data_IF_222038042174
#
_entry.id   IF_222038042174
#
_cell.length_a   1.000
_cell.length_b   1.000
_cell.length_c   1.000
_cell.angle_alpha   90.00
_cell.angle_beta   90.00
_cell.angle_gamma   90.00
#
_symmetry.space_group_name_H-M   'P 1'
#
loop_
_entity.id
_entity.type
_entity.pdbx_description
1 polymer ?
#
# COMPACT_ATOMS: atom_id res chain seq x y z
N UNK A 1 -8.10 13.34 39.39
CA UNK A 1 -6.71 12.58 40.45
C UNK A 1 -6.08 11.66 40.09
N UNK A 2 -4.87 11.76 39.55
CA UNK A 2 -3.90 10.20 39.37
C UNK A 2 -3.15 10.90 40.87
N UNK A 3 -3.33 9.38 41.55
CA UNK A 3 -2.15 9.32 42.99
C UNK A 3 -1.38 8.14 42.56
N UNK A 4 0.14 8.62 42.45
CA UNK A 4 1.20 7.76 42.34
C UNK A 4 1.52 7.68 43.90
N UNK A 5 1.89 6.79 44.62
CA UNK A 5 2.86 6.51 45.62
C UNK A 5 4.42 5.68 45.28
N UNK A 6 5.04 7.11 45.67
CA UNK A 6 6.83 6.60 45.41
C UNK A 6 7.06 6.56 47.17
N UNK A 7 7.76 4.78 47.38
CA UNK A 7 8.23 4.24 48.38
C UNK A 7 9.48 4.77 48.15
N UNK A 8 10.39 5.67 48.64
CA UNK A 8 11.82 5.68 48.36
C UNK A 8 12.83 4.67 49.65
N UNK A 9 13.14 3.30 49.43
CA UNK A 9 13.88 3.10 50.36
C UNK A 9 15.75 3.19 50.54
N UNK A 10 16.46 3.45 51.15
CA UNK A 10 17.64 4.08 51.30
C UNK A 10 18.64 2.60 52.18
N UNK A 11 19.77 2.53 52.17
CA UNK A 11 20.45 1.38 52.86
C UNK A 11 21.40 1.97 53.74
N UNK A 12 21.23 3.50 53.74
CA UNK A 12 22.38 4.24 54.82
C UNK A 12 21.51 5.33 55.58
N UNK A 13 21.48 5.19 57.16
CA UNK A 13 20.59 6.18 57.73
C UNK A 13 20.71 7.23 57.80
N UNK A 14 21.54 8.06 57.24
CA UNK A 14 22.31 9.01 57.11
C UNK A 14 21.75 9.83 55.92
N UNK A 15 21.24 9.57 55.08
CA UNK A 15 20.63 9.95 53.51
C UNK A 15 19.46 10.04 53.79
N UNK A 16 18.99 11.61 53.42
CA UNK A 16 17.18 11.59 53.26
C UNK A 16 17.48 11.95 51.67
N UNK A 17 15.64 12.29 51.37
CA UNK A 17 15.41 12.66 50.40
C UNK A 17 15.55 14.79 50.59
N UNK A 18 15.93 15.35 49.48
CA UNK A 18 16.28 16.63 49.47
C UNK A 18 14.94 17.22 48.58
N UNK A 19 14.49 16.29 46.92
CA UNK A 19 13.39 16.77 46.50
C UNK A 19 12.63 15.78 45.44
N UNK A 20 11.70 16.13 45.57
CA UNK A 20 10.98 15.06 44.24
C UNK A 20 10.12 16.05 43.32
N UNK A 21 10.34 15.89 42.02
CA UNK A 21 9.88 16.57 41.20
C UNK A 21 8.99 15.86 40.03
N UNK A 22 7.89 15.81 39.65
CA UNK A 22 6.72 15.36 39.30
C UNK A 22 6.41 15.77 37.49
N UNK A 23 6.48 14.91 36.80
CA UNK A 23 6.63 15.93 35.08
C UNK A 23 5.41 15.00 34.75
N UNK A 24 4.72 15.51 33.81
CA UNK A 24 4.06 15.02 32.87
C UNK A 24 4.09 15.43 31.79
N UNK A 25 4.47 14.73 30.52
CA UNK A 25 5.10 14.63 29.24
C UNK A 25 6.44 16.16 28.96
N UNK A 26 6.94 16.13 30.02
CA UNK A 26 8.29 16.61 30.18
C UNK A 26 7.67 18.50 31.20
N UNK A 27 6.38 18.73 31.92
CA UNK A 27 5.89 20.21 32.61
C UNK A 27 6.16 19.44 33.65
N UNK A 28 6.45 20.14 34.25
CA UNK A 28 6.68 19.78 35.89
C UNK A 28 5.41 20.12 36.50
N UNK A 29 4.91 19.53 37.23
CA UNK A 29 3.37 19.50 38.21
C UNK A 29 3.74 20.40 39.83
N UNK A 30 2.47 20.36 39.80
CA UNK A 30 2.26 20.27 41.51
C UNK A 30 2.97 19.76 42.64
N UNK A 31 3.90 19.85 43.33
CA UNK A 31 4.33 18.31 44.23
C UNK A 31 3.78 18.90 45.68
N UNK A 32 3.14 18.10 46.51
CA UNK A 32 3.11 17.84 47.96
C UNK A 32 4.08 16.70 48.71
N UNK A 33 4.11 17.09 49.67
CA UNK A 33 5.16 16.05 50.86
C UNK A 33 4.10 15.92 52.11
N UNK A 34 3.65 14.38 52.86
CA UNK A 34 3.20 14.41 53.62
C UNK A 34 3.65 13.23 53.80
N UNK A 35 4.69 13.70 55.22
CA UNK A 35 5.39 12.68 56.07
C UNK A 35 6.40 11.59 55.00
N UNK A 36 6.91 11.99 53.81
CA UNK A 36 7.91 10.47 53.18
C UNK A 36 7.04 10.62 52.37
N UNK A 37 5.70 10.29 51.95
CA UNK A 37 5.00 10.78 50.85
C UNK A 37 4.85 11.50 49.31
N UNK A 38 5.25 11.51 48.56
CA UNK A 38 5.39 12.68 47.50
C UNK A 38 4.17 12.23 46.37
N UNK A 39 3.63 13.47 46.58
CA UNK A 39 2.37 13.55 45.32
C UNK A 39 2.60 14.67 44.22
N UNK A 40 2.14 13.91 43.28
CA UNK A 40 1.90 15.67 42.36
C UNK A 40 0.84 15.35 41.82
N UNK A 41 0.43 16.51 41.27
CA UNK A 41 -1.13 16.74 40.93
C UNK A 41 -1.35 17.37 39.56
N UNK A 42 -2.03 16.89 38.43
CA UNK A 42 -2.35 17.15 37.52
C UNK A 42 -3.28 17.83 37.15
N UNK A 43 -4.00 18.45 36.61
CA UNK A 43 -5.57 18.55 35.81
C UNK A 43 -4.82 18.70 34.57
N UNK A 44 -6.33 17.61 34.10
CA UNK A 44 -6.03 17.69 32.14
C UNK A 44 -6.71 18.33 31.74
N UNK A 45 -6.63 18.52 30.78
CA UNK A 45 -7.44 19.06 29.77
C UNK A 45 -8.16 18.04 28.85
N UNK A 46 -9.43 18.69 28.15
CA UNK A 46 -10.47 17.69 27.17
C UNK A 46 -9.27 17.30 25.89
N UNK A 47 -8.17 17.76 25.52
CA UNK A 47 -7.17 17.57 24.86
C UNK A 47 -6.76 16.07 25.10
N UNK A 48 -6.46 16.04 26.64
CA UNK A 48 -5.89 15.31 26.99
C UNK A 48 -6.92 13.76 27.39
N UNK A 49 -7.52 13.60 27.11
CA UNK A 49 -8.21 12.38 27.06
C UNK A 49 -7.75 11.26 25.87
N UNK A 50 -7.29 10.02 25.18
CA UNK A 50 -7.51 9.09 24.43
C UNK A 50 -6.04 9.57 23.49
N UNK A 51 -4.83 10.43 24.48
CA UNK A 51 -3.88 10.03 23.76
C UNK A 51 -2.83 9.77 25.07
N UNK A 52 -1.67 9.17 24.98
CA UNK A 52 -0.61 8.62 25.37
C UNK A 52 0.39 9.58 26.03
N UNK A 53 0.37 9.65 27.42
CA UNK A 53 1.30 10.65 28.34
C UNK A 53 2.13 10.05 29.38
N UNK A 54 2.97 10.48 29.35
CA UNK A 54 4.44 9.87 30.12
C UNK A 54 4.29 10.80 31.28
N UNK A 55 4.55 10.08 32.27
CA UNK A 55 4.49 10.81 33.77
C UNK A 55 6.12 9.96 33.99
N UNK A 56 6.59 10.92 34.93
CA UNK A 56 7.69 11.42 35.19
C UNK A 56 8.55 11.58 37.07
N UNK A 57 9.17 10.53 37.25
CA UNK A 57 9.42 11.32 38.71
C UNK A 57 10.83 11.29 39.17
N UNK A 58 11.21 12.25 39.17
CA UNK A 58 13.01 12.28 39.80
C UNK A 58 13.08 12.95 41.38
N UNK A 59 13.83 11.97 41.95
CA UNK A 59 13.76 12.22 43.39
C UNK A 59 15.14 12.17 43.69
N UNK A 60 16.03 13.33 44.29
CA UNK A 60 17.15 13.92 44.50
C UNK A 60 17.43 13.60 46.42
N UNK A 61 18.60 13.10 46.51
CA UNK A 61 18.91 12.71 47.76
C UNK A 61 19.99 14.23 48.60
N UNK A 62 19.80 13.71 49.97
CA UNK A 62 20.96 14.92 50.65
C UNK A 62 22.21 14.76 50.05
N UNK A 63 22.65 13.92 49.70
CA UNK A 63 24.23 13.73 49.15
C UNK A 63 24.07 14.03 47.56
N UNK A 64 23.36 14.39 47.09
CA UNK A 64 23.48 14.62 45.66
C UNK A 64 23.32 13.65 44.66
N UNK A 65 22.71 12.41 45.04
CA UNK A 65 22.15 11.31 44.11
C UNK A 65 21.41 12.02 43.20
N UNK A 66 20.99 10.91 42.01
CA UNK A 66 18.79 10.66 42.04
C UNK A 66 18.56 9.75 40.74
N UNK A 67 17.78 9.90 41.23
CA UNK A 67 16.70 8.84 40.72
C UNK A 67 15.53 9.13 39.87
N UNK A 68 15.19 8.40 38.47
CA UNK A 68 14.38 8.98 37.86
C UNK A 68 13.40 7.92 37.54
N UNK A 69 12.28 7.51 37.52
CA UNK A 69 11.23 6.20 37.30
C UNK A 69 10.30 7.33 36.09
N UNK A 70 9.83 6.54 34.83
CA UNK A 70 9.24 7.11 33.98
C UNK A 70 8.07 6.46 33.52
N UNK A 71 7.00 6.62 33.64
CA UNK A 71 5.77 5.79 33.03
C UNK A 71 4.98 6.04 31.83
N UNK A 72 4.15 5.17 31.07
CA UNK A 72 3.57 5.62 30.01
C UNK A 72 1.78 5.56 30.51
N UNK A 73 1.19 6.38 30.19
CA UNK A 73 -0.40 6.46 30.60
C UNK A 73 -1.41 6.76 29.43
N UNK A 74 -2.71 6.60 29.47
CA UNK A 74 -3.63 7.53 28.53
C UNK A 74 -4.66 6.94 29.47
N UNK A 75 -5.56 8.46 29.42
CA UNK A 75 -6.54 8.65 29.59
C UNK A 75 -7.85 8.33 29.64
N UNK A 76 -8.44 7.44 30.16
CA UNK A 76 -10.10 7.28 29.67
C UNK A 76 -10.90 7.81 30.53
N UNK A 77 -11.39 8.39 29.52
CA UNK A 77 -13.17 8.71 30.32
C UNK A 77 -14.30 8.15 30.33
N UNK A 78 -15.30 7.87 31.26
CA UNK A 78 -16.71 7.18 30.07
C UNK A 78 -17.82 8.37 31.40
N UNK A 79 -18.80 8.66 30.44
CA UNK A 79 -19.79 9.25 30.77
C UNK A 79 -20.58 10.55 29.85
N UNK A 80 -21.26 11.32 30.31
CA UNK A 80 -22.13 12.37 29.38
C UNK A 80 -20.76 13.57 29.63
N UNK A 81 -20.22 13.84 30.20
CA UNK A 81 -19.41 15.05 30.14
C UNK A 81 -17.86 14.41 30.02
N UNK A 82 -17.51 13.56 29.21
CA UNK A 82 -16.41 13.26 28.84
C UNK A 82 -16.03 13.58 27.16
N UNK A 83 -14.88 14.40 27.00
CA UNK A 83 -14.72 14.82 25.97
C UNK A 83 -14.93 13.81 24.85
N UNK A 84 -15.62 13.71 23.37
CA UNK A 84 -15.93 13.09 22.33
C UNK A 84 -14.54 12.67 21.72
N UNK A 85 -14.77 11.22 21.65
CA UNK A 85 -13.66 10.80 20.90
C UNK A 85 -13.95 11.29 19.31
N UNK A 86 -13.33 11.32 18.38
CA UNK A 86 -13.61 11.63 17.15
C UNK A 86 -14.05 9.87 16.63
N UNK A 87 -14.78 9.40 15.40
CA UNK A 87 -14.53 8.41 14.83
C UNK A 87 -13.69 8.19 14.11
N UNK A 88 -13.23 6.66 14.36
CA UNK A 88 -12.04 6.18 13.36
C UNK A 88 -12.97 5.73 11.84
N UNK A 89 -12.04 5.91 10.72
CA UNK A 89 -12.24 5.73 9.49
C UNK A 89 -11.45 4.79 8.75
N UNK A 90 -11.65 3.97 7.83
CA UNK A 90 -10.61 3.17 7.44
C UNK A 90 -11.36 3.35 6.13
N UNK A 91 -10.22 3.11 4.97
CA UNK A 91 -10.72 2.61 3.18
C UNK A 91 -10.52 1.04 2.90
N UNK A 92 -11.49 0.31 2.65
CA UNK A 92 -11.10 -0.94 2.30
C UNK A 92 -10.46 -0.99 1.26
N UNK A 93 -11.14 -0.18 0.09
CA UNK A 93 -10.85 -0.52 -1.37
C UNK A 93 -9.31 0.58 -1.47
N UNK A 94 -8.09 -0.37 -1.28
CA UNK A 94 -6.91 0.50 -1.11
C UNK A 94 -6.53 1.33 -2.58
N UNK A 95 -7.30 0.51 -3.70
CA UNK A 95 -6.87 0.80 -4.95
C UNK A 95 -7.92 2.43 -5.63
N UNK A 96 -6.99 3.39 -5.89
CA UNK A 96 -7.62 4.43 -6.58
C UNK A 96 -7.53 4.54 -8.03
N UNK A 97 -6.87 3.58 -8.71
CA UNK A 97 -6.68 3.68 -10.57
C UNK A 97 -7.82 2.76 -11.05
N UNK A 98 -8.94 3.33 -11.67
CA UNK A 98 -9.97 2.32 -12.81
C UNK A 98 -9.69 2.22 -13.95
N UNK A 99 -9.49 1.68 -14.74
CA UNK A 99 -9.96 1.48 -15.91
C UNK A 99 -10.85 1.43 -16.69
N UNK A 100 -11.92 1.96 -17.19
CA UNK A 100 -12.45 2.02 -17.79
C UNK A 100 -12.80 2.25 -19.49
N UNK A 101 -12.58 1.00 -20.20
CA UNK A 101 -12.05 0.58 -21.30
C UNK A 101 -13.28 0.97 -22.45
N UNK A 102 -14.28 1.08 -21.99
CA UNK A 102 -15.76 0.81 -22.56
C UNK A 102 -16.81 1.65 -22.25
N UNK A 103 -17.58 1.65 -21.69
CA UNK A 103 -18.40 2.08 -20.88
C UNK A 103 -18.33 2.66 -20.07
N UNK A 104 -18.84 4.00 -18.80
CA UNK A 104 -18.55 4.01 -17.71
C UNK A 104 -19.36 3.08 -16.88
N UNK A 105 -18.59 2.37 -16.41
CA UNK A 105 -19.28 1.18 -15.27
C UNK A 105 -19.45 1.55 -13.70
N UNK A 106 -20.24 1.51 -13.03
CA UNK A 106 -20.39 1.84 -11.82
C UNK A 106 -19.27 0.78 -10.82
N UNK A 107 -18.30 1.19 -10.13
CA UNK A 107 -17.54 0.23 -9.44
C UNK A 107 -17.49 0.48 -7.69
N UNK A 108 -17.47 0.02 -6.34
CA UNK A 108 -18.21 0.13 -5.03
C UNK A 108 -17.03 0.65 -4.63
N UNK A 109 -17.16 2.03 -3.94
CA UNK A 109 -15.89 1.97 -2.65
C UNK A 109 -16.47 2.12 -1.30
N UNK A 110 -15.76 1.39 -0.36
CA UNK A 110 -16.02 0.72 0.66
C UNK A 110 -14.96 1.69 1.66
N UNK A 111 -15.86 1.78 2.87
CA UNK A 111 -15.15 1.79 3.95
C UNK A 111 -15.10 1.79 5.41
N UNK A 112 -14.88 1.07 6.45
CA UNK A 112 -15.04 1.13 7.34
C UNK A 112 -15.46 2.22 8.39
N UNK A 113 -16.43 2.25 9.34
CA UNK A 113 -16.56 3.25 10.19
C UNK A 113 -16.72 2.93 11.80
N UNK A 114 -16.09 3.64 12.56
CA UNK A 114 -16.50 2.67 14.27
C UNK A 114 -15.74 3.82 15.04
N UNK A 115 -17.28 3.76 16.17
CA UNK A 115 -16.90 5.07 17.09
C UNK A 115 -16.90 3.89 18.36
N UNK A 116 -15.64 4.78 19.27
CA UNK A 116 -15.12 3.90 20.40
C UNK A 116 -15.92 4.11 21.63
N UNK A 117 -16.93 5.68 21.44
CA UNK A 117 -17.39 6.37 22.77
C UNK A 117 -19.04 6.51 22.39
N UNK A 118 -19.43 6.14 21.08
CA UNK A 118 -20.49 6.65 20.85
C UNK A 118 -20.73 5.48 19.51
N UNK A 119 -21.46 6.05 18.84
CA UNK A 119 -22.41 5.59 17.53
C UNK A 119 -21.93 6.28 16.11
N UNK A 120 -21.61 5.71 14.93
CA UNK A 120 -21.75 6.31 13.78
C UNK A 120 -23.20 6.89 13.27
N UNK A 121 -23.22 8.29 13.13
CA UNK A 121 -24.44 8.75 12.92
C UNK A 121 -24.71 8.96 10.76
N UNK A 122 -23.85 9.25 10.23
CA UNK A 122 -23.67 9.11 9.58
C UNK A 122 -22.18 9.05 8.59
N UNK A 123 -21.99 8.87 6.84
CA UNK A 123 -20.78 8.57 6.65
C UNK A 123 -21.27 9.01 5.12
N UNK A 124 -20.36 9.96 4.62
CA UNK A 124 -20.60 10.61 3.38
C UNK A 124 -19.30 10.87 2.66
N UNK A 125 -19.74 10.56 1.16
CA UNK A 125 -18.44 10.93 0.26
C UNK A 125 -18.46 11.72 -0.77
N UNK A 126 -17.81 12.99 -0.74
CA UNK A 126 -17.95 13.97 -1.76
C UNK A 126 -17.02 13.72 -3.05
N UNK A 127 -17.62 13.55 -4.32
CA UNK A 127 -17.25 13.36 -5.68
C UNK A 127 -17.52 13.94 -6.79
N UNK A 128 -16.69 14.28 -7.53
CA UNK A 128 -16.94 15.54 -8.25
C UNK A 128 -17.67 16.55 -7.70
N UNK A 129 -17.97 17.27 -6.67
CA UNK A 129 -18.19 18.36 -6.29
C UNK A 129 -19.65 17.93 -5.73
N UNK A 130 -20.08 16.31 -5.92
CA UNK A 130 -21.42 16.06 -5.04
C UNK A 130 -21.34 15.57 -3.79
N UNK A 131 -21.90 15.39 -2.90
CA UNK A 131 -21.54 15.23 -1.57
C UNK A 131 -23.09 13.76 -1.34
N UNK A 132 -23.13 12.80 -1.40
CA UNK A 132 -23.74 11.29 -0.99
C UNK A 132 -23.82 10.54 -0.15
N UNK A 133 -24.47 10.38 0.77
CA UNK A 133 -24.76 9.12 1.75
C UNK A 133 -24.32 7.81 1.10
N UNK A 134 -22.92 7.84 1.83
CA UNK A 134 -22.57 5.89 1.92
C UNK A 134 -23.88 5.24 2.61
N UNK A 135 -23.81 3.34 1.75
CA UNK A 135 -25.36 2.83 2.52
C UNK A 135 -24.25 1.70 3.49
N UNK A 136 -25.13 1.80 4.68
CA UNK A 136 -24.25 1.02 6.11
C UNK A 136 -24.59 -0.50 5.38
N UNK A 137 -23.57 -1.43 5.73
CA UNK A 137 -23.85 -2.62 5.31
C UNK A 137 -23.44 -3.32 6.66
N UNK A 138 -23.20 -4.93 6.43
CA UNK A 138 -22.73 -5.41 7.71
C UNK A 138 -21.13 -5.35 8.27
N UNK A 139 -20.88 -5.26 9.48
CA UNK A 139 -19.62 -5.24 10.31
C UNK A 139 -18.92 -3.81 10.32
N UNK A 140 -19.90 -2.83 10.24
CA UNK A 140 -19.49 -1.69 10.20
C UNK A 140 -19.10 -0.82 8.52
N UNK A 141 -19.13 -1.40 7.24
CA UNK A 141 -18.89 -1.07 6.12
C UNK A 141 -19.99 -0.39 5.74
N UNK A 142 -19.43 1.09 4.83
CA UNK A 142 -20.72 1.27 4.10
C UNK A 142 -19.70 1.64 2.76
N UNK A 143 -20.56 1.36 1.53
CA UNK A 143 -20.47 1.69 0.31
C UNK A 143 -21.23 2.21 -0.36
N UNK A 144 -20.77 2.70 -1.43
CA UNK A 144 -20.80 3.92 -2.63
C UNK A 144 -20.77 3.37 -3.60
N UNK A 145 -21.24 3.83 -4.57
CA UNK A 145 -21.23 2.93 -6.02
C UNK A 145 -20.81 4.22 -6.86
N UNK A 146 -20.22 4.46 -7.47
CA UNK A 146 -19.43 5.71 -8.09
C UNK A 146 -19.34 5.21 -9.59
N UNK A 147 -20.16 6.06 -10.51
CA UNK A 147 -19.53 5.46 -11.91
C UNK A 147 -19.35 6.96 -12.44
N UNK A 148 -18.27 6.79 -13.08
CA UNK A 148 -17.52 8.02 -13.45
C UNK A 148 -17.93 8.33 -15.13
N UNK A 149 -17.77 9.62 -15.35
CA UNK A 149 -18.25 10.25 -16.60
C UNK A 149 -17.26 10.89 -17.14
N UNK A 150 -16.23 10.71 -17.27
CA UNK A 150 -15.09 10.78 -18.17
C UNK A 150 -13.48 10.14 -17.61
N UNK A 151 -12.65 10.02 -18.04
CA UNK A 151 -11.86 9.80 -18.24
C UNK A 151 -10.67 10.57 -17.76
N UNK A 152 -10.37 10.65 -16.42
CA UNK A 152 -9.72 11.49 -15.59
C UNK A 152 -9.95 11.25 -13.76
N UNK A 153 -8.67 12.61 -13.00
CA UNK A 153 -8.66 11.84 -11.74
C UNK A 153 -9.71 12.70 -11.14
N UNK A 154 -10.85 12.07 -10.21
CA UNK A 154 -11.67 12.73 -9.23
C UNK A 154 -11.42 12.11 -7.57
N UNK A 155 -11.05 13.51 -7.70
CA UNK A 155 -10.76 13.77 -6.09
C UNK A 155 -12.06 13.49 -5.16
N UNK A 156 -11.56 13.08 -3.90
CA UNK A 156 -12.83 12.73 -2.86
C UNK A 156 -12.65 12.81 -1.82
N UNK A 157 -13.69 13.06 -1.09
CA UNK A 157 -13.25 13.34 0.65
C UNK A 157 -14.96 12.43 1.28
N UNK A 158 -14.58 11.31 2.33
CA UNK A 158 -15.20 10.91 2.70
C UNK A 158 -15.14 10.91 4.18
N UNK A 159 -16.49 11.16 4.78
CA UNK A 159 -16.59 12.08 6.19
C UNK A 159 -17.33 11.11 7.12
N UNK A 160 -17.04 10.69 8.01
CA UNK A 160 -18.06 10.12 9.47
C UNK A 160 -17.92 10.89 10.51
N UNK A 161 -19.38 11.03 10.68
CA UNK A 161 -19.68 11.61 11.61
C UNK A 161 -20.64 10.64 13.23
N UNK A 162 -20.54 11.12 14.00
CA UNK A 162 -20.79 10.58 15.31
C UNK A 162 -22.21 11.13 16.03
N UNK A 163 -22.73 10.44 17.60
CA UNK A 163 -23.86 11.30 17.50
C UNK A 163 -23.49 12.17 18.68
N UNK A 164 -22.47 12.88 18.81
CA UNK A 164 -21.77 13.94 19.40
C UNK A 164 -21.24 14.70 18.81
N UNK A 165 -21.54 15.29 17.33
CA UNK A 165 -20.79 15.36 16.00
C UNK A 165 -19.17 16.20 16.01
N UNK A 166 -18.63 14.38 16.20
CA UNK A 166 -17.30 14.43 16.65
C UNK A 166 -17.23 13.52 14.65
N UNK A 167 -16.22 14.38 14.03
CA UNK A 167 -15.73 13.85 12.58
C UNK A 167 -14.61 13.45 12.10
N UNK A 168 -14.55 12.89 11.26
CA UNK A 168 -13.09 11.93 10.67
C UNK A 168 -13.37 11.64 9.27
N UNK A 169 -12.35 12.23 8.50
CA UNK A 169 -11.71 12.26 7.19
C UNK A 169 -10.93 11.97 6.00
N UNK A 170 -11.21 11.11 5.25
CA UNK A 170 -9.87 10.61 4.41
C UNK A 170 -10.85 11.05 3.02
N UNK A 171 -9.19 11.73 1.97
CA UNK A 171 -8.85 12.41 1.41
C UNK A 171 -8.48 11.28 0.17
N UNK A 172 -8.81 11.33 -1.04
CA UNK A 172 -8.03 10.65 -1.94
C UNK A 172 -8.32 11.15 -3.31
N UNK A 173 -7.93 10.34 -4.36
CA UNK A 173 -8.42 10.94 -5.59
C UNK A 173 -8.50 9.37 -6.25
N UNK A 174 -9.31 9.33 -7.53
CA UNK A 174 -9.31 8.20 -7.97
C UNK A 174 -8.88 8.50 -9.22
N UNK A 175 -8.48 7.36 -9.81
CA UNK A 175 -7.49 8.29 -11.38
C UNK A 175 -8.32 7.07 -12.15
N UNK A 176 -9.41 7.70 -13.15
CA UNK A 176 -10.35 6.75 -13.95
C UNK A 176 -9.30 7.04 -15.27
N UNK A 177 -9.01 5.70 -15.85
CA UNK A 177 -8.32 5.80 -17.40
C UNK A 177 -8.90 4.97 -18.17
N UNK A 178 -8.39 5.23 -19.79
CA UNK A 178 -8.79 4.34 -20.79
C UNK A 178 -7.84 3.49 -21.20
N UNK A 179 -7.48 2.39 -20.73
CA UNK A 179 -6.51 1.44 -21.33
C UNK A 179 -6.71 0.56 -22.09
N UNK A 180 -6.59 0.10 -23.13
CA UNK A 180 -7.51 -0.34 -24.48
C UNK A 180 -6.11 -1.97 -24.37
N UNK A 181 -6.48 -2.76 -24.08
CA UNK A 181 -5.95 -4.26 -24.11
C UNK A 181 -6.07 -4.92 -25.37
N UNK A 182 -6.07 -5.16 -25.93
CA UNK A 182 -5.82 -6.75 -27.06
C UNK A 182 -6.31 -7.94 -26.18
N UNK A 183 -7.72 -8.24 -26.24
CA UNK A 183 -8.26 -10.02 -25.74
C UNK A 183 -7.29 -10.92 -25.97
N UNK A 184 -6.89 -11.57 -25.60
CA UNK A 184 -6.40 -13.38 -25.98
C UNK A 184 -7.40 -13.81 -27.19
N UNK A 185 -6.56 -14.20 -28.14
CA UNK A 185 -7.93 -15.52 -29.21
C UNK A 185 -9.32 -15.72 -28.64
N UNK A 186 -10.10 -15.89 -28.73
CA UNK A 186 -10.94 -17.16 -28.71
C UNK A 186 -10.58 -18.74 -29.34
N UNK A 187 -10.37 -19.40 -28.79
CA UNK A 187 -9.49 -21.04 -29.08
C UNK A 187 -8.55 -20.91 -28.82
N UNK A 188 -7.42 -21.48 -29.76
CA UNK A 188 -6.59 -22.21 -29.50
C UNK A 188 -5.58 -20.99 -29.54
N UNK A 189 -4.72 -21.07 -28.55
CA UNK A 189 -3.88 -19.93 -28.69
C UNK A 189 -2.10 -20.83 -28.85
N UNK A 190 -1.46 -20.01 -29.58
CA UNK A 190 -0.22 -20.42 -30.50
C UNK A 190 0.71 -19.41 -30.22
N UNK A 191 0.97 -19.78 -28.92
CA UNK A 191 2.15 -18.36 -28.29
C UNK A 191 3.09 -18.29 -28.79
N UNK A 192 4.17 -17.51 -28.71
CA UNK A 192 5.72 -17.39 -29.18
C UNK A 192 6.12 -16.26 -28.04
N UNK A 193 7.69 -16.89 -27.54
CA UNK A 193 8.32 -15.90 -26.68
C UNK A 193 9.19 -15.02 -27.61
N UNK A 194 9.49 -13.97 -27.85
CA UNK A 194 9.90 -13.28 -28.98
C UNK A 194 11.49 -12.59 -27.93
N UNK A 195 12.68 -12.86 -28.32
CA UNK A 195 13.28 -12.41 -27.59
C UNK A 195 14.08 -11.21 -28.00
N UNK A 196 14.90 -10.28 -26.99
CA UNK A 196 15.18 -8.87 -27.14
C UNK A 196 16.56 -8.48 -27.29
N UNK A 197 17.09 -9.99 -27.54
CA UNK A 197 19.23 -9.71 -28.54
C UNK A 197 18.82 -10.17 -29.25
N UNK A 198 20.50 -10.77 -29.75
CA UNK A 198 20.66 -11.18 -30.80
C UNK A 198 21.57 -12.35 -30.26
N UNK A 199 21.27 -13.60 -31.32
CA UNK A 199 21.62 -14.85 -31.03
C UNK A 199 21.88 -15.49 -32.60
N UNK A 200 22.93 -16.09 -33.07
CA UNK A 200 23.89 -16.36 -33.83
C UNK A 200 22.47 -17.66 -34.30
N UNK A 201 22.12 -18.31 -33.40
CA UNK A 201 21.40 -20.01 -33.65
C UNK A 201 19.49 -19.44 -34.03
N UNK A 202 19.34 -18.00 -33.63
CA UNK A 202 17.80 -17.68 -33.38
C UNK A 202 18.06 -16.19 -33.79
N UNK A 203 17.89 -15.81 -35.37
CA UNK A 203 18.20 -14.26 -35.15
C UNK A 203 17.41 -13.49 -34.74
N UNK A 204 17.15 -12.36 -34.43
CA UNK A 204 17.02 -11.05 -33.96
C UNK A 204 15.10 -11.18 -35.29
N UNK A 205 14.32 -11.09 -34.57
CA UNK A 205 12.85 -10.95 -35.07
C UNK A 205 12.27 -9.25 -35.07
N UNK A 206 11.78 -8.65 -35.67
CA UNK A 206 10.98 -7.41 -35.72
C UNK A 206 9.59 -7.89 -35.25
N UNK A 207 8.88 -7.33 -34.58
CA UNK A 207 7.38 -7.46 -34.43
C UNK A 207 6.67 -7.60 -35.36
N UNK A 208 6.86 -6.80 -36.28
CA UNK A 208 6.40 -6.23 -37.65
C UNK A 208 6.26 -7.58 -38.57
N UNK A 209 7.47 -8.09 -38.67
CA UNK A 209 7.76 -9.40 -39.48
C UNK A 209 6.78 -10.53 -38.86
N UNK A 210 6.50 -10.71 -37.22
CA UNK A 210 5.85 -11.61 -36.71
C UNK A 210 4.10 -11.67 -37.02
N UNK A 211 3.39 -10.40 -37.78
CA UNK A 211 2.39 -10.48 -38.44
C UNK A 211 1.99 -11.37 -39.50
N UNK A 212 3.08 -11.61 -39.80
CA UNK A 212 2.86 -12.84 -41.19
C UNK A 212 3.02 -14.56 -40.81
N UNK A 213 2.92 -14.82 -39.10
CA UNK A 213 3.52 -15.90 -38.80
C UNK A 213 2.34 -16.47 -38.51
N UNK A 214 2.06 -17.91 -37.89
CA UNK A 214 0.65 -18.31 -37.14
C UNK A 214 0.94 -18.02 -35.85
N UNK A 215 0.96 -17.40 -35.44
CA UNK A 215 1.40 -17.52 -33.60
C UNK A 215 0.29 -15.91 -33.56
N UNK A 216 -0.71 -16.65 -32.27
CA UNK A 216 -1.40 -15.32 -32.40
C UNK A 216 -1.71 -14.59 -30.73
N UNK A 217 -0.30 -14.77 -29.94
CA UNK A 217 0.11 -14.15 -29.64
C UNK A 217 1.20 -14.46 -28.96
N UNK A 218 1.88 -13.03 -28.28
CA UNK A 218 3.75 -12.76 -28.57
C UNK A 218 4.00 -12.56 -27.41
N UNK A 219 5.33 -13.18 -26.66
CA UNK A 219 5.70 -12.83 -25.41
C UNK A 219 6.62 -12.02 -25.65
N UNK A 220 7.22 -10.46 -25.23
CA UNK A 220 8.40 -10.08 -24.99
C UNK A 220 8.74 -10.65 -23.91
N UNK A 221 10.25 -10.81 -24.61
CA UNK A 221 11.24 -11.22 -23.44
C UNK A 221 12.85 -9.89 -23.37
N UNK A 222 12.79 -9.62 -22.07
CA UNK A 222 12.00 -9.65 -20.87
C UNK A 222 12.06 -8.26 -20.19
N UNK A 223 11.59 -8.65 -19.05
CA UNK A 223 11.58 -7.58 -18.19
C UNK A 223 12.74 -8.07 -17.40
N UNK A 224 13.73 -7.57 -16.60
CA UNK A 224 14.69 -8.15 -15.46
C UNK A 224 14.39 -6.93 -14.85
N UNK A 225 14.97 -7.26 -13.41
CA UNK A 225 15.36 -6.42 -12.22
C UNK A 225 16.95 -5.57 -12.42
N UNK A 226 16.67 -3.91 -11.87
CA UNK A 226 18.01 -3.50 -12.48
C UNK A 226 19.08 -4.13 -11.68
N UNK A 227 20.65 -4.50 -12.07
CA UNK A 227 21.54 -4.95 -11.10
C UNK A 227 20.92 -6.52 -10.49
N UNK A 228 20.06 -7.18 -11.02
CA UNK A 228 19.46 -8.08 -10.31
C UNK A 228 18.99 -7.91 -8.57
N UNK A 229 18.45 -6.39 -8.32
CA UNK A 229 18.01 -6.25 -7.05
C UNK A 229 16.56 -6.97 -6.84
N UNK A 230 16.38 -7.55 -7.41
CA UNK A 230 15.22 -8.31 -7.09
C UNK A 230 13.28 -7.54 -7.06
N UNK A 231 13.45 -6.61 -7.34
CA UNK A 231 12.59 -5.38 -7.06
C UNK A 231 12.44 -4.18 -8.39
N UNK A 232 13.78 -3.49 -8.66
CA UNK A 232 13.28 -2.07 -9.55
C UNK A 232 13.26 -2.91 -10.87
N UNK A 233 11.98 -3.31 -11.66
CA UNK A 233 11.78 -3.53 -13.07
C UNK A 233 12.67 -2.93 -14.09
N UNK A 234 13.10 -3.13 -15.25
CA UNK A 234 13.64 -2.80 -16.28
C UNK A 234 13.61 -3.64 -17.79
N UNK A 235 12.66 -3.14 -18.62
CA UNK A 235 12.97 -3.57 -19.76
C UNK A 235 14.42 -3.82 -20.58
N UNK A 236 14.33 -5.03 -20.70
CA UNK A 236 15.56 -5.75 -21.70
C UNK A 236 15.26 -5.31 -23.16
N UNK A 237 16.10 -4.41 -24.21
CA UNK A 237 16.27 -3.97 -25.43
C UNK A 237 17.67 -4.23 -26.34
N UNK A 238 16.68 -4.68 -27.30
CA UNK A 238 18.09 -4.38 -28.63
C UNK A 238 18.25 -2.93 -28.78
N UNK A 239 18.97 -2.49 -28.33
CA UNK A 239 18.82 -0.59 -28.44
C UNK A 239 19.49 -0.42 -30.14
N UNK A 240 20.23 -1.16 -30.55
CA UNK A 240 20.67 -1.78 -32.04
C UNK A 240 19.79 -1.53 -33.07
N UNK A 241 18.96 -2.08 -32.86
CA UNK A 241 17.65 -2.42 -33.89
C UNK A 241 16.50 -1.45 -34.06
N UNK A 242 16.49 -0.54 -33.31
CA UNK A 242 15.70 0.74 -33.11
C UNK A 242 16.32 1.90 -32.84
N UNK A 243 17.18 2.49 -34.29
CA UNK A 243 18.15 4.00 -33.81
C UNK A 243 17.21 4.55 -34.87
N UNK A 244 17.20 5.74 -34.64
CA UNK A 244 17.25 6.52 -35.68
C UNK A 244 18.16 7.72 -35.38
N UNK A 245 19.07 8.14 -36.93
CA UNK A 245 20.56 8.43 -36.99
C UNK A 245 21.58 8.15 -35.79
N UNK A 246 21.41 6.90 -35.84
CA UNK A 246 22.33 6.16 -34.98
C UNK A 246 22.32 5.89 -33.66
N UNK A 247 21.07 6.56 -32.78
CA UNK A 247 20.76 6.73 -31.34
C UNK A 247 19.62 5.79 -31.55
N UNK A 248 19.40 5.40 -30.18
CA UNK A 248 18.23 4.32 -29.86
C UNK A 248 16.82 5.69 -29.70
N UNK A 249 15.96 5.03 -30.84
CA UNK A 249 14.50 5.54 -30.57
C UNK A 249 13.46 4.32 -30.24
N UNK A 250 13.40 4.51 -29.02
CA UNK A 250 12.49 3.76 -28.39
C UNK A 250 10.82 3.89 -29.39
N UNK A 251 10.39 4.94 -29.54
CA UNK A 251 9.16 5.11 -30.44
C UNK A 251 9.29 4.26 -31.68
N UNK A 252 10.36 3.58 -32.47
CA UNK A 252 10.58 2.56 -33.41
C UNK A 252 10.57 1.16 -32.51
N UNK A 253 10.35 1.17 -31.46
CA UNK A 253 9.83 -0.54 -30.77
C UNK A 253 8.64 0.02 -30.83
N UNK A 254 8.05 0.93 -30.08
CA UNK A 254 6.52 1.03 -29.70
C UNK A 254 5.61 0.82 -31.01
N UNK A 255 6.07 1.50 -32.24
CA UNK A 255 5.41 1.16 -32.99
C UNK A 255 5.70 -0.15 -34.03
N UNK A 256 6.34 -0.57 -33.39
CA UNK A 256 6.57 -2.11 -33.98
C UNK A 256 6.27 -3.40 -32.88
N UNK A 257 5.69 -3.24 -31.78
CA UNK A 257 4.95 -3.81 -30.78
C UNK A 257 3.23 -3.59 -31.22
N UNK A 258 3.09 -2.29 -31.67
CA UNK A 258 1.73 -1.72 -32.05
C UNK A 258 1.49 -2.07 -33.13
N UNK A 259 2.32 -2.52 -34.57
CA UNK A 259 1.68 -2.93 -35.47
C UNK A 259 1.15 -4.89 -35.41
N UNK A 260 1.54 -5.66 -33.65
CA UNK A 260 0.86 -6.31 -33.71
C UNK A 260 -0.46 -6.42 -33.32
N UNK A 261 -0.65 -5.09 -32.59
CA UNK A 261 -1.65 -5.21 -31.74
C UNK A 261 -2.85 -4.28 -32.78
N UNK A 262 -2.79 -3.80 -33.85
CA UNK A 262 -3.48 -3.11 -34.78
C UNK A 262 -3.74 -4.51 -35.72
N UNK A 263 -3.46 -5.50 -35.43
CA UNK A 263 -4.06 -6.93 -36.32
C UNK A 263 -4.76 -7.75 -34.86
N UNK A 264 -5.15 -7.14 -33.90
CA UNK A 264 -5.98 -7.60 -33.08
C UNK A 264 -5.04 -8.75 -32.50
N UNK A 265 -3.34 -9.01 -32.37
CA UNK A 265 -2.66 -9.88 -31.62
C UNK A 265 -1.98 -9.25 -30.30
N UNK A 266 -2.78 -10.00 -29.39
CA UNK A 266 -1.70 -9.31 -28.24
C UNK A 266 -0.44 -9.66 -27.53
N UNK A 267 0.22 -8.46 -27.52
CA UNK A 267 1.69 -8.46 -26.99
C UNK A 267 1.65 -8.68 -25.03
N UNK A 268 2.23 -9.47 -24.91
CA UNK A 268 1.94 -9.63 -22.97
C UNK A 268 3.67 -9.14 -23.11
N UNK A 269 4.24 -8.97 -21.59
CA UNK A 269 5.51 -8.65 -21.40
C UNK A 269 5.67 -9.65 -20.13
N UNK A 270 6.91 -10.47 -20.95
CA UNK A 270 7.07 -11.37 -19.52
C UNK A 270 8.41 -11.15 -18.94
N UNK A 271 8.11 -11.30 -17.44
CA UNK A 271 9.08 -10.48 -16.71
C UNK A 271 10.23 -12.20 -15.89
N UNK A 272 11.20 -11.79 -16.00
CA UNK A 272 12.30 -13.13 -15.02
C UNK A 272 13.01 -13.57 -16.51
N UNK A 273 12.68 -14.97 -16.66
CA UNK A 273 13.89 -16.21 -17.24
C UNK A 273 14.76 -16.36 -16.46
N UNK A 274 15.36 -17.27 -17.57
CA UNK A 274 16.94 -17.98 -16.71
C UNK A 274 17.97 -16.83 -16.39
N UNK A 275 17.62 -15.72 -16.63
CA UNK A 275 19.04 -14.61 -16.21
C UNK A 275 17.97 -13.21 -15.09
N UNK A 276 16.97 -13.36 -15.00
CA UNK A 276 15.90 -12.69 -14.09
C UNK A 276 16.26 -13.25 -12.93
N UNK A 277 15.83 -12.16 -11.91
CA UNK A 277 15.77 -12.29 -10.58
C UNK A 277 15.14 -11.51 -9.80
N UNK A 278 13.63 -12.02 -9.39
CA UNK A 278 12.98 -11.51 -8.85
C UNK A 278 12.37 -11.89 -7.38
N UNK A 279 12.54 -11.16 -6.55
CA UNK A 279 12.75 -11.30 -4.76
C UNK A 279 11.89 -9.78 -4.15
N UNK A 280 10.74 -10.10 -3.40
CA UNK A 280 9.97 -8.79 -2.92
C UNK A 280 9.90 -9.19 -1.31
N UNK A 281 10.70 -8.83 -0.76
CA UNK A 281 11.10 -8.95 1.06
C UNK A 281 10.35 -8.14 1.40
N UNK A 282 10.59 -6.58 1.34
CA UNK A 282 9.45 -5.18 2.10
C UNK A 282 8.31 -5.03 1.10
N UNK A 283 7.46 -4.51 1.92
CA UNK A 283 6.30 -3.75 1.05
C UNK A 283 6.46 -2.24 0.41
N UNK A 284 8.19 -2.18 0.48
CA UNK A 284 8.32 -0.59 -0.54
C UNK A 284 9.25 -1.21 -1.75
N UNK A 285 9.70 -2.63 -1.82
CA UNK A 285 10.31 -2.96 -2.52
C UNK A 285 9.18 -3.24 -3.67
N UNK A 286 7.59 -4.39 -2.85
CA UNK A 286 7.05 -4.46 -3.91
C UNK A 286 5.85 -3.03 -4.43
N UNK A 287 6.20 -2.07 -3.85
CA UNK A 287 5.22 -1.07 -4.45
C UNK A 287 5.99 -0.10 -5.35
N UNK A 288 7.39 -0.21 -5.54
CA UNK A 288 8.66 0.04 -6.37
C UNK A 288 8.47 -0.74 -7.96
N UNK A 289 8.89 -2.08 -7.57
CA UNK A 289 8.00 -3.51 -8.67
C UNK A 289 6.62 -2.91 -9.32
N UNK A 290 5.56 -2.61 -8.35
CA UNK A 290 4.26 -2.54 -9.32
C UNK A 290 4.18 -1.22 -10.12
N UNK A 291 5.06 0.16 -9.56
CA UNK A 291 5.04 0.88 -10.18
C UNK A 291 6.13 0.69 -11.23
N UNK A 292 6.79 0.38 -11.29
CA UNK A 292 8.19 0.09 -12.62
C UNK A 292 7.06 -0.73 -13.96
N UNK A 293 6.64 -1.48 -13.20
CA UNK A 293 5.65 -2.98 -13.86
C UNK A 293 4.21 -2.10 -14.81
N UNK A 294 4.07 -1.23 -14.04
CA UNK A 294 2.88 -0.27 -14.40
C UNK A 294 3.74 0.83 -15.47
N UNK A 295 4.63 1.31 -14.85
CA UNK A 295 5.77 2.36 -16.02
C UNK A 295 5.95 1.93 -17.47
N UNK A 296 6.80 0.45 -17.46
CA UNK A 296 6.73 -0.42 -18.75
C UNK A 296 5.75 -0.89 -19.22
N UNK A 297 4.70 -1.41 -18.69
CA UNK A 297 3.26 -1.51 -19.61
C UNK A 297 2.87 -0.38 -20.51
N UNK A 298 2.52 0.78 -19.31
CA UNK A 298 1.88 2.20 -19.82
C UNK A 298 2.61 2.45 -21.33
N UNK A 299 4.22 2.56 -21.29
CA UNK A 299 5.43 3.64 -21.83
C UNK A 299 5.35 2.37 -23.02
N UNK A 300 4.98 1.23 -23.47
CA UNK A 300 5.12 0.47 -24.64
C UNK A 300 3.90 -0.31 -24.67
N UNK A 301 3.02 0.09 -24.29
CA UNK A 301 1.63 -0.66 -24.68
C UNK A 301 1.19 -2.20 -24.45
N UNK A 302 2.20 -2.62 -23.45
CA UNK A 302 1.57 -4.19 -23.71
C UNK A 302 0.52 -4.41 -22.92
N UNK A 303 -0.48 -5.66 -23.76
CA UNK A 303 -1.83 -5.95 -23.26
C UNK A 303 -1.30 -7.06 -21.83
N UNK A 304 -0.40 -7.33 -21.09
CA UNK A 304 -0.62 -7.87 -19.74
C UNK A 304 0.87 -8.56 -19.14
N UNK A 305 0.97 -8.86 -18.01
CA UNK A 305 2.11 -9.29 -18.08
C UNK A 305 2.97 -10.92 -17.55
N UNK A 306 3.52 -11.47 -17.92
CA UNK A 306 3.69 -13.11 -17.70
C UNK A 306 4.49 -13.39 -16.98
N UNK A 307 4.52 -14.01 -15.57
CA UNK A 307 5.55 -14.46 -14.60
C UNK A 307 5.89 -15.25 -15.35
N UNK A 308 7.44 -15.21 -15.70
CA UNK A 308 8.58 -16.31 -15.98
C UNK A 308 9.63 -16.50 -14.79
N UNK A 309 8.83 -16.77 -13.58
CA UNK A 309 9.88 -16.52 -12.42
C UNK A 309 11.09 -17.87 -12.25
N UNK A 310 12.11 -18.01 -12.84
CA UNK A 310 13.09 -19.62 -12.53
C UNK A 310 13.90 -19.39 -10.89
N UNK A 311 14.61 -20.47 -10.76
CA UNK A 311 15.40 -20.60 -9.86
C UNK A 311 15.38 -20.07 -8.80
N UNK A 312 15.84 -18.78 -8.23
CA UNK A 312 16.16 -18.24 -6.99
C UNK A 312 14.65 -17.30 -7.02
N UNK A 313 14.33 -16.96 -8.15
CA UNK A 313 13.00 -16.50 -8.02
C UNK A 313 11.56 -16.61 -7.49
N UNK A 314 11.81 -18.45 -7.44
CA UNK A 314 10.69 -19.05 -7.22
C UNK A 314 11.05 -19.79 -5.45
N UNK A 315 11.87 -18.86 -4.75
CA UNK A 315 11.88 -19.21 -3.27
C UNK A 315 11.38 -18.17 -2.43
N UNK A 316 10.44 -18.11 -2.26
CA UNK A 316 9.26 -17.57 -1.56
C UNK A 316 9.78 -17.56 0.16
N UNK A 317 10.50 -18.27 0.50
CA UNK A 317 10.54 -18.27 1.94
C UNK A 317 9.59 -19.01 2.54
N UNK A 318 8.80 -19.77 2.02
CA UNK A 318 7.26 -20.43 1.98
C UNK A 318 7.09 -21.89 2.05
N UNK A 319 8.53 -22.57 2.36
CA UNK A 319 8.48 -24.30 1.73
C UNK A 319 7.54 -25.11 2.93
N UNK A 320 7.49 -24.09 4.38
CA UNK A 320 6.00 -24.72 5.06
C UNK A 320 4.96 -24.81 5.44
N UNK A 321 4.50 -23.47 3.97
CA UNK A 321 3.21 -23.61 4.15
C UNK A 321 2.30 -24.20 3.47
N UNK A 322 0.97 -24.58 4.48
CA UNK A 322 0.15 -25.53 4.32
C UNK A 322 -1.25 -24.58 4.05
N UNK A 323 -1.45 -23.68 4.66
CA UNK A 323 -2.52 -23.26 4.12
C UNK A 323 -2.39 -21.90 3.14
N UNK A 324 -3.27 -22.39 1.80
CA UNK A 324 -2.57 -21.31 0.17
C UNK A 324 -3.73 -20.09 0.88
N UNK A 325 -4.76 -19.91 1.97
CA UNK A 325 -5.38 -18.49 2.13
C UNK A 325 -4.80 -17.74 1.89
N UNK A 326 -5.84 -16.33 1.94
CA UNK A 326 -4.85 -15.38 2.09
C UNK A 326 -4.29 -14.96 3.44
N UNK A 327 -4.64 -15.12 4.38
CA UNK A 327 -4.17 -15.33 5.82
C UNK A 327 -3.52 -16.39 5.79
N UNK A 328 -3.38 -17.31 5.15
CA UNK A 328 -2.38 -18.28 5.53
C UNK A 328 -0.83 -17.84 4.96
N UNK A 329 -1.00 -16.99 3.78
CA UNK A 329 0.49 -16.78 3.13
C UNK A 329 0.56 -14.83 3.76
N UNK A 330 -0.14 -14.34 4.94
CA UNK A 330 -0.04 -13.58 5.48
C UNK A 330 1.82 -13.56 6.88
N UNK A 331 2.13 -14.81 7.18
CA UNK A 331 3.00 -14.69 7.78
C UNK A 331 4.25 -15.26 6.72
N UNK A 332 4.54 -15.04 5.69
CA UNK A 332 5.11 -15.25 4.62
C UNK A 332 5.33 -13.96 3.50
N UNK A 333 6.84 -13.48 4.15
CA UNK A 333 6.52 -11.93 3.50
C UNK A 333 6.65 -11.81 1.99
N UNK A 334 8.14 -12.64 1.65
CA UNK A 334 8.29 -12.59 0.09
C UNK A 334 6.86 -13.10 -0.85
N UNK A 335 6.34 -14.15 -0.43
CA UNK A 335 4.89 -15.00 -1.19
C UNK A 335 3.61 -13.70 -1.18
N UNK A 336 3.54 -13.13 0.30
CA UNK A 336 2.48 -12.09 0.13
C UNK A 336 2.43 -11.35 -0.61
N UNK A 337 4.09 -10.71 -0.50
CA UNK A 337 3.74 -9.21 -1.48
C UNK A 337 4.26 -9.26 -2.93
N UNK A 338 4.28 -10.54 -3.56
CA UNK A 338 4.29 -11.32 -4.50
C UNK A 338 2.57 -10.99 -5.55
N UNK A 339 1.80 -11.91 -4.34
CA UNK A 339 0.45 -12.11 -4.45
C UNK A 339 -0.01 -10.54 -4.49
N UNK A 340 0.33 -9.95 -3.34
CA UNK A 340 -0.07 -8.15 -3.60
C UNK A 340 -0.10 -7.24 -4.77
N UNK A 341 1.69 -7.77 -5.48
CA UNK A 341 1.90 -7.08 -6.18
C UNK A 341 0.81 -6.76 -8.01
N UNK A 342 0.92 -8.46 -8.04
CA UNK A 342 0.01 -9.06 -9.46
C UNK A 342 -1.92 -8.45 -8.71
N UNK A 343 -1.85 -8.29 -7.52
CA UNK A 343 -3.22 -8.29 -7.31
C UNK A 343 -3.56 -6.67 -7.69
N UNK A 344 -2.76 -5.48 -6.93
CA UNK A 344 -2.63 -4.03 -7.54
C UNK A 344 -2.60 -4.09 -8.98
N UNK A 345 -1.62 -4.74 -9.46
CA UNK A 345 -1.57 -4.47 -11.43
C UNK A 345 -2.48 -4.58 -11.27
N UNK A 346 -3.55 -6.21 -11.61
CA UNK A 346 -4.64 -6.47 -11.95
C UNK A 346 -5.66 -5.83 -11.51
N UNK A 347 -5.80 -4.84 -10.31
CA UNK A 347 -6.79 -4.12 -10.20
C UNK A 347 -6.48 -2.57 -10.52
N UNK A 348 -5.63 -2.30 -11.44
CA UNK A 348 -5.10 -1.30 -11.88
C UNK A 348 -5.70 -0.67 -13.32
N UNK A 349 -5.00 -2.04 -14.23
CA UNK A 349 -5.63 -2.36 -15.16
C UNK A 349 -7.04 -2.89 -15.16
N UNK A 350 -7.34 -3.58 -14.31
CA UNK A 350 -8.67 -4.02 -14.65
C UNK A 350 -8.82 -5.81 -15.44
N UNK A 351 -10.40 -6.29 -15.55
CA UNK A 351 -10.53 -7.20 -15.98
C UNK A 351 -9.95 -7.99 -17.65
N UNK A 352 -9.51 -6.80 -17.85
CA UNK A 352 -9.17 -6.69 -19.78
C UNK A 352 -7.29 -7.46 -19.65
N UNK A 353 -6.74 -7.15 -18.39
CA UNK A 353 -5.48 -6.95 -18.73
C UNK A 353 -5.00 -8.56 -18.45
N UNK A 354 -4.38 -9.02 -19.29
CA UNK A 354 -3.95 -10.27 -19.59
C UNK A 354 -2.67 -10.78 -18.09
N UNK A 355 -2.87 -11.92 -17.36
CA UNK A 355 -2.28 -11.91 -16.67
C UNK A 355 -1.60 -13.83 -16.94
N UNK A 356 -0.41 -13.96 -17.49
CA UNK A 356 -0.06 -15.09 -17.56
C UNK A 356 1.02 -15.52 -16.37
N UNK A 357 1.57 -17.14 -16.64
CA UNK A 357 2.72 -17.81 -15.88
C UNK A 357 3.33 -18.52 -16.84
N UNK A 358 4.80 -18.67 -16.81
CA UNK A 358 5.55 -19.85 -17.39
C UNK A 358 5.84 -20.42 -16.04
N UNK A 359 5.71 -21.51 -16.07
CA UNK A 359 6.13 -22.71 -14.49
C UNK A 359 7.25 -23.21 -14.74
#
# INVERSE_FOLDING_TARGET
>A
LFESFISLTYQDETTTISSVVFEVDGTTVTTSDDQDIYTGFWTPEDSDYGVSHTFKVTAESSNGGNLEETFQFTLNCSGADCPNLNPTLSLSNTNTNVNQNSDFESFPIEVTASDADGSITSVTITIDGETNAMTEGQNNNYTFNFTPTNHQQYPFTITASDNTNGESTINGSFNVTNSEFIPLPSGNIVLGYAHSWENSGAPFLYFNEMVNTNYNVIMYSFIETVGQNGYSPQLTVNSNRYLTDGVYNGQLLKDDINSLRDQGIPVIVSIGGQNGHVELATEAEKDEFVEGLIEIVDEFGFDGIDLDFEGGSMNFDAGSLTDFSYTGISGYPKLKNIVDAFKEIKQHYGDKFILTCAP
#
